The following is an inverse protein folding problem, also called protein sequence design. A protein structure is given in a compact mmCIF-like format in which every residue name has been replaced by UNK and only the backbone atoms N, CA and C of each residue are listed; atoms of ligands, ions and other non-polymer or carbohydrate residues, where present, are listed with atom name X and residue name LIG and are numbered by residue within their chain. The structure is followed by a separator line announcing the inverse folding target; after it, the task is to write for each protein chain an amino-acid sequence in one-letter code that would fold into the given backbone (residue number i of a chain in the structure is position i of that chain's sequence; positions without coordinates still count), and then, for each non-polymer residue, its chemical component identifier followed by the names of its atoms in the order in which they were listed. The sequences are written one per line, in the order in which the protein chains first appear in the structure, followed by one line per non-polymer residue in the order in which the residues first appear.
data_IF_935012628794
#
_entry.id   IF_935012628794
#
_cell.length_a   1.000
_cell.length_b   1.000
_cell.length_c   1.000
_cell.angle_alpha   90.00
_cell.angle_beta   90.00
_cell.angle_gamma   90.00
#
_symmetry.space_group_name_H-M   'P 1'
#
loop_
_entity.id
_entity.type
_entity.pdbx_description
1 polymer ?
#
# COMPACT_ATOMS: atom_id res chain seq x y z
N UNK A 1 -39.36 -0.11 50.86
CA UNK A 1 -39.11 1.54 50.35
C UNK A 1 -37.98 0.74 48.94
N UNK A 2 -38.43 1.73 48.36
CA UNK A 2 -38.39 1.74 46.55
C UNK A 2 -37.65 0.90 46.02
N UNK A 3 -38.40 0.08 45.30
CA UNK A 3 -37.13 0.04 43.56
C UNK A 3 -38.05 0.27 42.54
N UNK A 4 -37.98 0.74 42.09
CA UNK A 4 -38.99 1.63 40.46
C UNK A 4 -38.58 0.68 39.55
N UNK A 5 -40.00 0.35 39.21
CA UNK A 5 -39.77 0.24 37.64
C UNK A 5 -40.44 1.11 36.80
N UNK A 6 -40.23 1.08 35.33
CA UNK A 6 -40.06 0.63 34.38
C UNK A 6 -39.41 1.14 32.83
N UNK A 7 -38.96 -0.07 32.00
CA UNK A 7 -39.52 -0.01 30.92
C UNK A 7 -39.39 -0.87 29.56
N UNK A 8 -40.08 -1.69 29.23
CA UNK A 8 -40.16 -3.04 28.42
C UNK A 8 -40.74 -2.22 26.68
N UNK A 9 -39.84 -2.45 25.61
CA UNK A 9 -40.37 -3.11 24.51
C UNK A 9 -39.66 -3.96 23.68
N UNK A 10 -39.57 -4.48 22.49
CA UNK A 10 -39.26 -6.63 22.87
C UNK A 10 -38.72 -6.78 21.36
N UNK A 11 -38.52 -7.99 20.93
CA UNK A 11 -38.50 -8.73 19.87
C UNK A 11 -37.71 -9.62 19.65
N UNK A 12 -37.82 -11.41 19.48
CA UNK A 12 -37.39 -12.29 19.12
C UNK A 12 -35.98 -13.12 19.11
N UNK A 13 -36.06 -13.98 19.93
CA UNK A 13 -35.30 -15.17 20.11
C UNK A 13 -36.05 -16.12 18.74
N UNK A 14 -35.85 -17.36 18.95
CA UNK A 14 -34.21 -17.80 18.57
C UNK A 14 -34.97 -19.19 16.99
N UNK A 15 -33.92 -19.44 16.36
CA UNK A 15 -33.79 -21.54 16.71
C UNK A 15 -32.32 -21.79 16.23
N UNK A 16 -31.74 -22.77 17.26
CA UNK A 16 -30.67 -23.62 16.81
C UNK A 16 -30.97 -24.67 15.80
N UNK A 17 -30.32 -25.14 14.93
CA UNK A 17 -30.26 -26.48 14.42
C UNK A 17 -29.43 -27.38 14.69
N UNK A 18 -30.47 -28.22 15.98
CA UNK A 18 -29.16 -29.91 16.31
C UNK A 18 -29.42 -30.55 15.23
N UNK A 19 -28.10 -31.13 14.82
CA UNK A 19 -27.77 -32.59 14.45
C UNK A 19 -26.96 -33.07 14.23
N UNK A 20 -26.32 -33.77 14.95
CA UNK A 20 -24.43 -34.90 14.69
C UNK A 20 -24.87 -36.07 14.30
N UNK A 21 -24.83 -36.38 13.03
CA UNK A 21 -24.44 -37.92 12.40
C UNK A 21 -24.90 -37.57 11.01
N UNK A 22 -23.46 -37.81 10.16
CA UNK A 22 -23.55 -38.55 9.56
C UNK A 22 -22.02 -38.65 8.39
N UNK A 23 -21.28 -39.60 9.14
CA UNK A 23 -20.13 -40.09 7.93
C UNK A 23 -20.75 -40.75 6.48
N UNK A 24 -20.17 -39.72 5.49
CA UNK A 24 -19.66 -40.65 4.37
C UNK A 24 -19.05 -39.95 3.42
N UNK A 25 -17.72 -40.08 3.00
CA UNK A 25 -16.82 -39.90 2.24
C UNK A 25 -17.45 -39.70 0.68
N UNK A 26 -16.40 -39.27 -0.11
CA UNK A 26 -16.38 -38.92 -1.63
C UNK A 26 -17.73 -38.35 -2.28
N UNK A 27 -17.15 -36.91 -1.89
CA UNK A 27 -17.86 -36.07 -3.51
C UNK A 27 -17.38 -35.03 -4.27
N UNK A 28 -16.47 -35.35 -5.44
CA UNK A 28 -15.99 -34.18 -6.50
C UNK A 28 -16.93 -33.51 -6.55
N UNK A 29 -16.85 -32.28 -6.88
CA UNK A 29 -17.90 -30.61 -7.32
C UNK A 29 -17.80 -30.92 -8.68
N UNK A 30 -18.58 -31.69 -9.20
CA UNK A 30 -18.54 -31.39 -10.76
C UNK A 30 -19.38 -29.89 -11.00
N UNK A 31 -18.48 -29.77 -12.32
CA UNK A 31 -18.63 -28.42 -13.37
C UNK A 31 -19.99 -28.56 -13.21
N UNK A 32 -20.62 -27.18 -13.47
CA UNK A 32 -21.46 -26.72 -13.80
C UNK A 32 -21.61 -25.40 -14.79
N UNK A 33 -21.50 -25.88 -16.10
CA UNK A 33 -21.59 -24.47 -16.92
C UNK A 33 -22.90 -23.87 -16.69
N UNK A 34 -22.50 -22.49 -16.74
CA UNK A 34 -24.02 -21.36 -17.16
C UNK A 34 -23.60 -20.67 -18.43
N UNK A 35 -24.01 -20.44 -19.34
CA UNK A 35 -23.91 -19.39 -20.52
C UNK A 35 -23.92 -18.25 -19.90
N UNK A 36 -22.80 -17.18 -20.12
CA UNK A 36 -23.24 -15.62 -20.88
C UNK A 36 -23.94 -14.93 -19.89
N UNK A 37 -22.92 -13.52 -19.51
CA UNK A 37 -23.34 -12.28 -19.93
C UNK A 37 -23.13 -11.61 -18.81
N UNK A 38 -21.83 -10.55 -19.05
CA UNK A 38 -21.34 -9.09 -19.06
C UNK A 38 -22.06 -8.74 -17.65
N UNK A 39 -21.61 -8.94 -16.30
CA UNK A 39 -21.07 -7.48 -15.37
C UNK A 39 -20.55 -8.27 -14.13
N UNK A 40 -19.36 -9.11 -14.48
CA UNK A 40 -18.24 -9.32 -13.84
C UNK A 40 -17.20 -8.52 -12.85
N UNK A 41 -18.66 -7.57 -11.65
CA UNK A 41 -17.60 -7.15 -10.82
C UNK A 41 -17.59 -8.47 -9.62
N UNK A 42 -16.84 -9.12 -9.43
CA UNK A 42 -16.24 -10.29 -8.99
C UNK A 42 -15.40 -9.69 -7.86
N UNK A 43 -16.44 -9.66 -6.50
CA UNK A 43 -16.46 -9.72 -5.49
C UNK A 43 -16.14 -10.93 -4.90
N UNK A 44 -15.31 -11.54 -5.46
CA UNK A 44 -14.46 -13.02 -5.06
C UNK A 44 -13.01 -13.44 -5.06
N UNK A 45 -12.48 -13.91 -4.29
CA UNK A 45 -10.77 -14.17 -4.48
C UNK A 45 -10.69 -15.12 -5.27
N UNK A 46 -10.07 -14.65 -6.34
CA UNK A 46 -9.61 -15.78 -6.95
C UNK A 46 -8.46 -16.51 -6.78
N UNK A 47 -8.30 -17.37 -7.21
CA UNK A 47 -6.73 -17.96 -6.74
C UNK A 47 -6.00 -18.34 -7.80
N UNK A 48 -5.11 -18.36 -8.12
CA UNK A 48 -3.73 -18.23 -9.31
C UNK A 48 -3.62 -19.15 -10.40
N UNK A 49 -4.31 -20.09 -9.95
CA UNK A 49 -5.10 -21.23 -10.72
C UNK A 49 -6.36 -21.00 -11.81
N UNK A 50 -7.36 -20.22 -11.32
CA UNK A 50 -8.60 -19.84 -11.82
C UNK A 50 -8.17 -18.81 -13.07
N UNK A 51 -7.27 -17.80 -12.73
CA UNK A 51 -7.14 -16.64 -13.46
C UNK A 51 -6.36 -17.17 -14.64
N UNK A 52 -5.68 -17.95 -15.01
CA UNK A 52 -5.28 -19.14 -16.11
C UNK A 52 -6.18 -19.48 -17.47
N UNK A 53 -7.17 -20.15 -16.94
CA UNK A 53 -7.99 -20.35 -17.46
C UNK A 53 -9.17 -19.48 -17.81
N UNK A 54 -9.41 -18.43 -17.28
CA UNK A 54 -10.38 -17.60 -17.71
C UNK A 54 -9.15 -15.77 -17.97
N UNK A 55 -10.00 -15.37 -19.14
CA UNK A 55 -9.15 -13.86 -19.28
C UNK A 55 -10.15 -13.15 -18.55
N UNK A 56 -8.95 -12.87 -17.08
CA UNK A 56 -10.09 -11.94 -16.41
C UNK A 56 -9.71 -10.45 -17.09
N UNK A 57 -10.78 -9.24 -17.50
CA UNK A 57 -10.88 -7.98 -17.16
C UNK A 57 -11.39 -7.85 -16.17
N UNK A 58 -11.32 -6.15 -15.72
CA UNK A 58 -11.86 -5.72 -14.87
C UNK A 58 -11.16 -5.44 -13.12
N UNK A 59 -11.82 -4.99 -12.45
CA UNK A 59 -11.48 -5.14 -11.22
C UNK A 59 -11.42 -6.73 -9.95
N UNK A 60 -10.59 -6.79 -9.84
CA UNK A 60 -10.30 -8.12 -9.13
C UNK A 60 -9.56 -8.16 -7.80
N UNK A 61 -9.73 -9.21 -7.05
CA UNK A 61 -9.05 -9.47 -5.66
C UNK A 61 -8.44 -10.86 -5.86
N UNK A 62 -7.17 -10.81 -6.09
CA UNK A 62 -6.31 -12.47 -5.89
C UNK A 62 -5.39 -12.68 -4.63
N UNK A 63 -5.73 -13.83 -4.56
CA UNK A 63 -4.19 -14.65 -3.69
C UNK A 63 -3.40 -15.89 -3.88
N UNK A 64 -2.44 -15.78 -4.81
CA UNK A 64 -1.60 -16.61 -5.22
C UNK A 64 -1.26 -17.80 -3.95
N UNK A 65 -0.40 -18.61 -4.25
CA UNK A 65 -0.08 -19.97 -3.11
C UNK A 65 1.02 -19.96 -2.56
N UNK A 66 1.49 -18.74 -2.74
CA UNK A 66 2.53 -17.86 -1.34
C UNK A 66 1.69 -16.54 -0.57
N UNK A 67 0.90 -16.62 -0.55
CA UNK A 67 -0.13 -15.42 0.01
C UNK A 67 0.23 -14.12 -0.31
N UNK A 68 0.66 -13.99 -1.14
CA UNK A 68 0.59 -12.46 -2.33
C UNK A 68 -0.50 -12.50 -2.50
N UNK A 69 -1.34 -11.45 -2.27
CA UNK A 69 -2.28 -10.53 -2.88
C UNK A 69 -2.08 -9.79 -3.53
N UNK A 70 -3.22 -9.40 -4.44
CA UNK A 70 -3.10 -8.15 -5.43
C UNK A 70 -4.60 -8.09 -5.43
N UNK A 71 -5.06 -7.00 -4.95
CA UNK A 71 -6.31 -5.54 -5.61
C UNK A 71 -5.89 -4.85 -6.45
N UNK A 72 -6.62 -4.64 -7.74
CA UNK A 72 -6.98 -3.95 -8.75
C UNK A 72 -7.21 -4.54 -10.06
N UNK A 73 -7.17 -3.74 -11.27
CA UNK A 73 -7.24 -4.17 -12.27
C UNK A 73 -6.68 -5.20 -13.22
N UNK A 74 -7.33 -6.19 -13.87
CA UNK A 74 -6.83 -6.90 -14.90
C UNK A 74 -7.46 -6.68 -16.08
N UNK A 75 -6.30 -7.10 -17.27
CA UNK A 75 -6.59 -7.25 -18.52
C UNK A 75 -5.61 -8.71 -19.10
N UNK A 76 -6.50 -9.37 -20.07
CA UNK A 76 -5.97 -10.59 -20.58
C UNK A 76 -5.51 -11.34 -19.42
N UNK A 77 -6.16 -11.41 -18.05
CA UNK A 77 -5.21 -12.29 -16.77
C UNK A 77 -3.83 -11.71 -16.20
N UNK A 78 -3.64 -10.78 -16.68
CA UNK A 78 -2.58 -10.16 -16.36
C UNK A 78 -2.90 -9.10 -15.47
N UNK A 79 -2.13 -8.54 -14.45
CA UNK A 79 -2.24 -7.06 -13.83
C UNK A 79 -2.48 -5.75 -14.77
N UNK A 80 -3.22 -5.13 -14.28
CA UNK A 80 -3.32 -3.83 -15.51
C UNK A 80 -3.83 -2.62 -14.33
N UNK A 81 -3.65 -1.42 -15.27
CA UNK A 81 -4.08 -0.01 -14.08
C UNK A 81 -3.65 0.00 -13.32
N UNK A 82 -5.09 0.75 -12.38
CA UNK A 82 -4.48 0.83 -10.90
C UNK A 82 -4.37 -0.19 -10.07
N UNK A 83 -3.39 -0.80 -9.22
CA UNK A 83 -4.00 -1.48 -8.04
C UNK A 83 -2.71 -1.94 -6.65
N UNK A 84 -2.87 -2.60 -5.87
CA UNK A 84 -2.28 -2.99 -4.68
C UNK A 84 -1.26 -4.36 -4.42
N UNK A 85 -0.16 -5.00 -4.84
CA UNK A 85 0.12 -5.89 -4.60
C UNK A 85 1.25 -5.96 -3.33
N UNK A 86 0.74 -6.64 -2.32
CA UNK A 86 1.71 -7.40 -1.24
C UNK A 86 2.27 -8.67 -1.98
N UNK A 87 3.14 -8.86 -1.26
CA UNK A 87 4.47 -9.79 -1.93
C UNK A 87 4.96 -10.54 -0.48
N UNK A 88 4.32 -11.99 -0.11
CA UNK A 88 4.67 -13.01 1.29
C UNK A 88 3.50 -12.68 1.85
N UNK A 89 3.50 -13.09 3.15
CA UNK A 89 2.62 -13.44 4.41
C UNK A 89 2.33 -11.89 4.48
N UNK A 90 0.67 -11.85 4.47
CA UNK A 90 0.28 -10.58 5.07
C UNK A 90 0.53 -10.51 6.83
N UNK A 91 0.94 -11.89 7.02
CA UNK A 91 0.82 -11.97 8.80
C UNK A 91 2.21 -11.23 9.22
N UNK A 92 2.88 -11.47 8.41
CA UNK A 92 4.65 -10.84 8.53
C UNK A 92 4.81 -9.90 8.02
N UNK A 93 6.24 -9.48 7.85
CA UNK A 93 6.72 -7.94 7.38
C UNK A 93 6.49 -8.70 5.56
N UNK A 94 6.07 -7.77 5.28
CA UNK A 94 6.08 -7.96 3.50
C UNK A 94 6.36 -6.69 2.55
N UNK A 95 7.00 -7.20 1.20
CA UNK A 95 6.97 -5.94 0.74
C UNK A 95 5.83 -5.39 -0.34
N UNK A 96 5.11 -3.97 -0.04
CA UNK A 96 4.19 -3.66 -1.05
C UNK A 96 4.25 -2.66 -1.89
N UNK A 97 3.56 -2.67 -2.86
CA UNK A 97 3.72 -1.94 -4.32
C UNK A 97 2.13 -1.47 -4.39
N UNK A 98 2.31 0.26 -4.48
CA UNK A 98 0.69 0.56 -4.68
C UNK A 98 0.88 1.42 -5.99
N UNK A 99 0.15 1.26 -7.10
CA UNK A 99 0.46 2.02 -8.24
C UNK A 99 -0.20 1.70 -9.53
N UNK A 100 0.40 2.24 -10.56
CA UNK A 100 -0.05 1.48 -12.20
C UNK A 100 0.45 0.10 -12.17
N UNK A 101 0.14 -0.19 -13.20
CA UNK A 101 0.40 -2.15 -13.76
C UNK A 101 0.08 -1.74 -14.93
N UNK A 102 1.16 -2.62 -16.05
CA UNK A 102 1.32 -2.61 -17.32
C UNK A 102 1.71 -4.17 -17.87
N UNK A 103 1.05 -5.35 -18.22
CA UNK A 103 1.36 -6.44 -18.72
C UNK A 103 1.90 -7.19 -17.49
N UNK A 104 1.37 -7.13 -16.40
CA UNK A 104 2.03 -7.29 -14.89
C UNK A 104 3.09 -7.08 -14.37
N UNK A 105 3.79 -6.12 -14.83
CA UNK A 105 4.39 -5.18 -14.06
C UNK A 105 4.57 -3.91 -13.85
N UNK A 106 5.11 -3.35 -12.64
CA UNK A 106 5.05 -1.96 -12.43
C UNK A 106 4.75 -1.15 -13.27
N UNK A 107 4.31 -0.31 -13.60
CA UNK A 107 4.22 0.69 -14.91
C UNK A 107 3.89 2.30 -14.15
N UNK A 108 4.11 3.20 -14.58
CA UNK A 108 3.37 4.93 -14.32
C UNK A 108 3.93 5.25 -12.78
N UNK A 109 3.21 6.06 -11.92
CA UNK A 109 3.31 6.11 -10.56
C UNK A 109 3.23 5.46 -9.89
N UNK A 110 4.27 4.99 -8.66
CA UNK A 110 3.75 3.98 -7.44
C UNK A 110 4.98 4.65 -6.61
N UNK A 111 4.35 3.86 -5.50
CA UNK A 111 5.27 3.32 -4.50
C UNK A 111 5.06 2.23 -3.60
N UNK A 112 7.08 1.97 -3.63
CA UNK A 112 6.81 0.58 -3.19
C UNK A 112 7.74 0.74 -1.98
N UNK A 113 7.32 -0.23 -1.18
CA UNK A 113 7.64 -0.41 0.20
C UNK A 113 8.50 -2.03 0.60
N UNK A 114 9.63 -1.73 1.11
CA UNK A 114 10.27 -2.92 1.64
C UNK A 114 9.75 -3.39 3.10
N UNK A 115 9.45 -4.65 2.86
CA UNK A 115 9.63 -5.20 4.60
C UNK A 115 10.83 -4.68 5.37
N UNK A 116 11.83 -4.33 4.70
CA UNK A 116 13.26 -3.81 5.84
C UNK A 116 12.39 -2.07 6.03
N UNK A 117 11.39 -1.71 5.65
CA UNK A 117 10.87 -0.64 5.85
C UNK A 117 11.18 0.54 5.25
N UNK A 118 12.45 0.35 3.95
CA UNK A 118 12.15 1.24 3.16
C UNK A 118 11.20 1.80 2.20
N UNK A 119 11.49 2.55 1.90
CA UNK A 119 10.08 2.82 0.33
C UNK A 119 10.89 3.84 -0.70
N UNK A 120 10.32 3.22 -1.96
CA UNK A 120 10.26 4.16 -2.63
C UNK A 120 9.24 4.96 -3.17
N UNK A 121 9.27 6.21 -3.68
CA UNK A 121 8.06 6.67 -4.42
C UNK A 121 8.32 7.61 -5.71
N UNK A 122 7.68 7.32 -6.55
CA UNK A 122 7.77 7.80 -8.15
C UNK A 122 7.51 6.64 -9.16
N UNK A 123 7.70 7.34 -10.31
CA UNK A 123 7.76 6.88 -11.87
C UNK A 123 8.53 5.38 -11.72
N UNK A 124 7.46 4.18 -11.92
CA UNK A 124 7.94 2.62 -12.41
C UNK A 124 7.76 2.70 -14.22
N UNK A 125 9.00 2.06 -14.56
CA UNK A 125 9.00 1.68 -16.06
C UNK A 125 9.65 0.22 -16.21
N UNK A 126 8.38 -0.74 -16.82
CA UNK A 126 9.12 -1.88 -17.24
C UNK A 126 9.21 -2.89 -15.77
N UNK A 127 8.95 -2.85 -14.74
CA UNK A 127 9.06 -2.86 -13.15
C UNK A 127 10.59 -2.54 -12.53
N UNK A 128 11.20 -1.42 -13.17
CA UNK A 128 12.36 -0.76 -12.50
C UNK A 128 11.90 0.30 -12.19
N UNK A 129 12.80 1.33 -11.07
CA UNK A 129 12.85 2.33 -10.84
C UNK A 129 13.20 3.42 -11.78
N UNK A 130 12.15 4.68 -12.19
CA UNK A 130 12.30 5.33 -13.35
C UNK A 130 12.67 7.45 -12.92
N UNK A 131 11.80 7.43 -12.17
CA UNK A 131 12.24 9.09 -11.67
C UNK A 131 11.65 9.03 -10.78
N UNK A 132 12.08 9.23 -9.33
CA UNK A 132 11.47 9.08 -7.57
C UNK A 132 12.91 9.17 -7.05
N UNK A 133 11.80 8.87 -5.52
CA UNK A 133 12.82 9.00 -4.58
C UNK A 133 12.92 7.82 -3.58
N UNK A 134 13.73 7.72 -3.24
CA UNK A 134 14.24 6.65 -1.89
C UNK A 134 14.40 6.94 -0.49
N UNK A 135 13.85 6.44 0.46
CA UNK A 135 13.50 6.82 2.03
C UNK A 135 13.39 5.57 2.44
N UNK A 136 14.55 5.55 3.50
CA UNK A 136 14.80 4.67 4.78
C UNK A 136 13.71 4.69 5.39
N UNK A 137 13.98 3.24 6.67
CA UNK A 137 13.22 3.63 7.40
C UNK A 137 12.67 5.08 8.42
N UNK A 138 13.97 5.26 8.46
CA UNK A 138 13.84 6.70 8.99
C UNK A 138 13.13 7.91 8.05
N UNK A 139 12.46 7.45 7.57
CA UNK A 139 12.28 8.91 6.06
C UNK A 139 13.37 9.70 5.77
N UNK A 140 14.28 9.07 6.04
CA UNK A 140 15.88 10.26 5.11
C UNK A 140 15.93 9.69 3.95
N UNK A 141 16.01 10.44 2.96
CA UNK A 141 16.22 10.60 1.56
C UNK A 141 17.54 9.56 1.42
N UNK A 142 17.47 8.05 0.75
CA UNK A 142 18.61 7.61 0.28
C UNK A 142 19.01 7.50 -1.03
N UNK A 143 18.10 7.98 -1.67
CA UNK A 143 18.11 7.65 -3.47
C UNK A 143 17.39 8.74 -4.43
N UNK A 144 18.04 9.17 -4.92
CA UNK A 144 17.28 9.94 -6.00
C UNK A 144 16.99 9.39 -7.19
N UNK A 145 16.31 9.40 -8.08
CA UNK A 145 16.14 8.49 -9.50
C UNK A 145 15.67 9.49 -10.26
N UNK A 146 16.06 9.33 -12.07
CA UNK A 146 15.57 10.14 -12.92
C UNK A 146 16.50 9.32 -14.02
N UNK A 147 15.08 9.07 -15.01
CA UNK A 147 15.17 8.22 -16.51
C UNK A 147 16.39 7.05 -16.05
N UNK A 148 15.94 5.84 -15.01
CA UNK A 148 16.19 5.08 -14.62
C UNK A 148 17.38 5.06 -13.98
N UNK A 149 17.99 5.99 -13.90
CA UNK A 149 19.36 6.42 -13.40
C UNK A 149 19.43 7.13 -11.84
N UNK A 150 20.54 6.51 -10.72
CA UNK A 150 20.12 6.89 -9.58
C UNK A 150 21.25 7.88 -9.49
N UNK A 151 20.76 9.55 -9.26
CA UNK A 151 21.77 10.45 -9.18
C UNK A 151 22.18 10.71 -7.72
N UNK A 152 23.52 11.16 -7.68
CA UNK A 152 23.96 11.32 -6.13
C UNK A 152 23.72 12.50 -5.32
N UNK A 153 23.65 11.88 -4.13
CA UNK A 153 22.95 12.95 -3.18
C UNK A 153 23.83 14.15 -3.23
N UNK A 154 23.89 15.32 -3.29
CA UNK A 154 24.74 16.72 -2.88
C UNK A 154 24.78 16.41 -1.14
N UNK A 155 25.83 16.60 -0.98
CA UNK A 155 26.08 16.86 0.33
C UNK A 155 26.10 18.15 0.46
N UNK A 156 25.32 18.88 1.37
CA UNK A 156 24.77 20.23 1.94
C UNK A 156 26.66 20.39 2.18
N UNK A 157 26.96 21.24 1.66
CA UNK A 157 28.39 21.87 2.70
C UNK A 157 27.80 22.80 3.34
N UNK A 158 28.11 22.59 4.63
CA UNK A 158 27.90 23.42 5.88
C UNK A 158 28.21 24.97 5.43
N UNK A 159 27.27 25.35 5.04
CA UNK A 159 28.10 27.15 4.84
C UNK A 159 28.59 27.93 6.15
N UNK A 160 29.93 27.73 6.37
CA UNK A 160 30.15 28.43 7.44
C UNK A 160 29.91 29.86 7.58
N UNK A 161 29.04 30.15 8.58
CA UNK A 161 28.39 31.50 9.19
C UNK A 161 29.53 32.28 9.07
N UNK A 162 29.51 33.42 8.38
CA UNK A 162 30.75 33.98 8.50
C UNK A 162 30.42 34.93 10.53
N UNK A 163 31.25 34.95 11.05
CA UNK A 163 31.57 35.93 11.80
C UNK A 163 30.75 36.74 12.49
N UNK A 164 29.49 36.95 12.89
CA UNK A 164 28.94 37.88 13.30
C UNK A 164 29.50 38.91 14.05
N UNK A 165 29.83 40.16 13.31
CA UNK A 165 30.53 41.06 13.45
C UNK A 165 29.63 41.81 14.52
N UNK A 166 30.44 41.92 16.16
CA UNK A 166 29.90 42.91 16.65
C UNK A 166 29.95 43.75 16.90
N UNK A 167 29.37 45.02 16.40
CA UNK A 167 29.66 46.17 16.61
C UNK A 167 29.33 46.17 18.75
N UNK A 168 30.58 46.72 18.49
CA UNK A 168 31.43 47.35 20.19
C UNK A 168 30.85 48.79 20.02
N UNK A 169 29.69 49.13 21.11
CA UNK A 169 29.28 50.33 21.46
C UNK A 169 30.68 50.84 22.23
N UNK A 170 30.96 52.01 21.62
CA UNK A 170 32.23 53.01 22.49
C UNK A 170 31.08 53.75 22.86
N UNK A 171 31.71 53.68 24.28
CA UNK A 171 31.16 54.68 25.05
C UNK A 171 31.15 55.80 24.40
N UNK A 172 29.87 56.63 24.24
CA UNK A 172 29.84 57.97 24.42
C UNK A 172 30.39 59.21 25.45
N UNK A 173 31.93 59.30 25.75
CA UNK A 173 32.44 59.97 26.69
C UNK A 173 31.81 61.28 26.57
N UNK A 174 30.63 61.57 27.43
CA UNK A 174 30.19 63.01 27.93
C UNK A 174 30.56 64.47 28.37
N UNK A 175 32.29 64.74 27.90
CA UNK A 175 33.23 65.38 28.55
C UNK A 175 33.45 66.50 27.48
N UNK A 176 31.83 66.60 27.36
CA UNK A 176 31.57 68.36 26.54
C UNK A 176 31.00 69.30 26.93
N UNK A 177 30.50 69.64 27.97
CA UNK A 177 29.52 70.57 28.99
C UNK A 177 30.29 71.10 30.28
N UNK A 178 31.32 71.48 30.00
CA UNK A 178 31.48 73.04 31.06
C UNK A 178 32.59 73.65 30.71
N UNK A 179 31.75 74.71 30.74
CA UNK A 179 32.37 76.34 30.48
C UNK A 179 33.42 77.17 29.69
#
# INVERSE_FOLDING_TARGET
MNSLEPNVVPGSTPIIPQNLQDIDTENTPTVSETKESTKTGVSGTLYSNQLKEKALNGHATTTTANDSKYVGEFKDGKYHGQGQLCIGDQKFSHDEYVGEFSQGEFEGEGTYRWADGRKYVGAWKGGEKWTGKEYCKDRKLIGNYVEGKRRPLRKQKKRKLAPVVTVSHKKFDSDWFEK
#
